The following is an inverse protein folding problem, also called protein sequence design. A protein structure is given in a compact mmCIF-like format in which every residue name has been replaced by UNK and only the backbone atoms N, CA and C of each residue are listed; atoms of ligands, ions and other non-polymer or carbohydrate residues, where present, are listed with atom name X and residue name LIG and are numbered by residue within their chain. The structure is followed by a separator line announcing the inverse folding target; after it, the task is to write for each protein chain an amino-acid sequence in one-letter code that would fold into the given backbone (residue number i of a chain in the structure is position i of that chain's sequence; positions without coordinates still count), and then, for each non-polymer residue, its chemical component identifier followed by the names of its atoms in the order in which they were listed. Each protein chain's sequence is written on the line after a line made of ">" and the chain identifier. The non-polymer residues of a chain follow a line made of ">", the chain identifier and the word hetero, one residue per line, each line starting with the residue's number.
data_IF_416983351730
#
_entry.id   IF_416983351730
#
_cell.length_a   1.000
_cell.length_b   1.000
_cell.length_c   1.000
_cell.angle_alpha   90.00
_cell.angle_beta   90.00
_cell.angle_gamma   90.00
#
_symmetry.space_group_name_H-M   'P 1'
#
loop_
_entity.id
_entity.type
_entity.pdbx_description
1 polymer ?
#
# COMPACT_ATOMS: atom_id res chain seq x y z
N UNK A 1 14.65 -24.69 7.56
CA UNK A 1 15.18 -23.49 6.45
C UNK A 1 14.64 -23.09 5.73
N UNK A 2 13.45 -22.99 5.12
CA UNK A 2 12.50 -22.44 3.94
C UNK A 2 11.92 -21.51 4.96
N UNK A 3 11.79 -21.22 6.25
CA UNK A 3 11.02 -19.97 6.63
C UNK A 3 12.07 -18.55 6.55
N UNK A 4 13.86 -18.42 6.52
CA UNK A 4 14.14 -17.59 6.89
C UNK A 4 14.34 -16.91 5.24
N UNK A 5 14.37 -17.03 4.07
CA UNK A 5 14.08 -16.82 2.92
C UNK A 5 12.64 -16.21 2.43
N UNK A 6 12.03 -16.20 3.14
CA UNK A 6 10.21 -15.61 2.80
C UNK A 6 10.65 -14.31 3.63
N UNK A 7 11.83 -13.89 4.18
CA UNK A 7 11.38 -12.61 4.72
C UNK A 7 12.08 -11.32 4.22
N UNK A 8 12.92 -12.01 3.43
CA UNK A 8 14.00 -10.66 2.63
C UNK A 8 13.28 -10.13 1.68
N UNK A 9 12.78 -10.81 0.98
CA UNK A 9 11.87 -10.21 -0.32
C UNK A 9 10.80 -9.98 -0.12
N UNK A 10 9.71 -9.74 1.21
CA UNK A 10 8.51 -9.02 1.57
C UNK A 10 8.09 -7.93 1.19
N UNK A 11 9.58 -6.74 0.90
CA UNK A 11 9.50 -5.49 0.65
C UNK A 11 9.28 -5.23 -0.78
N UNK A 12 10.04 -6.39 -1.56
CA UNK A 12 9.63 -6.25 -3.08
C UNK A 12 8.22 -6.17 -3.61
N UNK A 13 7.21 -6.65 -2.75
CA UNK A 13 5.66 -6.85 -3.64
C UNK A 13 5.27 -5.34 -3.54
N UNK A 14 5.26 -4.90 -2.05
CA UNK A 14 4.82 -3.05 -2.48
C UNK A 14 5.44 -2.41 -3.70
N UNK A 15 6.65 -2.37 -3.66
CA UNK A 15 7.52 -1.71 -4.71
C UNK A 15 7.00 -2.23 -5.95
N UNK A 16 7.17 -3.37 -6.00
CA UNK A 16 6.55 -3.46 -7.92
C UNK A 16 4.82 -3.26 -7.89
N UNK A 17 4.33 -3.46 -6.96
CA UNK A 17 2.93 -2.88 -6.99
C UNK A 17 2.49 -1.54 -7.48
N UNK A 18 3.41 -0.68 -6.45
CA UNK A 18 3.27 0.69 -7.09
C UNK A 18 4.55 0.95 -8.07
N UNK A 19 5.90 0.71 -8.64
CA UNK A 19 5.78 0.37 -10.33
C UNK A 19 4.96 -0.11 -11.12
N UNK A 20 4.41 -1.03 -11.08
CA UNK A 20 3.36 -1.41 -12.13
C UNK A 20 2.21 -0.62 -12.61
N UNK A 21 1.85 0.24 -11.05
CA UNK A 21 0.75 0.93 -11.23
C UNK A 21 1.21 2.26 -11.50
N UNK A 22 2.49 2.95 -11.50
CA UNK A 22 2.95 4.41 -11.59
C UNK A 22 3.15 4.12 -13.32
N UNK A 23 3.72 2.66 -14.03
CA UNK A 23 4.05 2.53 -14.97
C UNK A 23 2.66 2.48 -15.69
N UNK A 24 1.74 1.93 -15.40
CA UNK A 24 0.29 1.80 -16.06
C UNK A 24 -0.46 3.97 -16.15
N UNK A 25 -0.13 4.56 -15.13
CA UNK A 25 -0.66 5.99 -15.47
C UNK A 25 0.50 6.47 -16.11
N UNK A 26 1.42 6.86 -15.76
CA UNK A 26 2.29 7.31 -16.58
C UNK A 26 2.42 7.07 -18.21
N UNK A 27 2.53 5.53 -18.30
CA UNK A 27 2.61 5.37 -19.72
C UNK A 27 1.13 5.56 -20.60
N UNK A 28 -0.19 5.80 -20.05
CA UNK A 28 -0.95 5.96 -20.38
C UNK A 28 -1.14 7.45 -21.17
N UNK A 29 -1.02 8.29 -19.75
CA UNK A 29 -0.56 9.49 -20.07
C UNK A 29 0.54 10.21 -21.12
N UNK A 30 1.81 9.22 -21.56
CA UNK A 30 2.57 9.22 -22.49
C UNK A 30 1.99 9.32 -23.25
N UNK A 31 1.16 8.04 -23.67
CA UNK A 31 0.40 7.49 -25.14
C UNK A 31 -0.69 9.28 -25.28
N UNK A 32 -1.35 9.31 -24.28
CA UNK A 32 -1.94 10.43 -24.71
C UNK A 32 -1.44 11.82 -24.70
N UNK A 33 0.13 12.09 -24.64
CA UNK A 33 0.40 13.18 -24.81
C UNK A 33 1.69 13.61 -26.03
N UNK A 34 1.94 11.89 -26.44
CA UNK A 34 2.76 11.68 -27.74
C UNK A 34 1.65 11.33 -29.12
N UNK A 35 1.21 10.86 -28.74
CA UNK A 35 -0.25 10.84 -29.82
C UNK A 35 -0.89 11.41 -30.30
N UNK A 36 -0.81 12.58 -31.09
CA UNK A 36 -1.62 13.86 -31.24
C UNK A 36 -2.72 13.42 -32.59
N UNK A 37 -2.42 12.20 -33.26
CA UNK A 37 -3.54 12.48 -34.02
C UNK A 37 -4.74 12.28 -33.04
N UNK A 38 -5.11 13.02 -33.30
CA UNK A 38 -6.74 13.45 -32.64
C UNK A 38 -8.08 12.45 -33.55
N UNK A 39 -7.41 11.42 -34.49
CA UNK A 39 -8.62 10.79 -35.52
C UNK A 39 -8.99 9.60 -34.88
N UNK A 40 -8.03 9.14 -33.34
CA UNK A 40 -8.97 8.20 -33.17
C UNK A 40 -9.52 7.96 -32.07
N UNK A 41 -9.82 9.47 -31.40
CA UNK A 41 -10.64 9.99 -30.00
C UNK A 41 -12.21 10.67 -30.93
N UNK A 42 -12.86 9.48 -30.60
CA UNK A 42 -14.64 9.62 -31.61
C UNK A 42 -14.51 11.60 -30.95
N UNK A 43 -15.77 11.91 -31.63
CA UNK A 43 -16.38 13.44 -31.85
C UNK A 43 -16.68 13.49 -30.36
N UNK A 44 -17.17 12.54 -29.56
CA UNK A 44 -18.16 12.71 -28.11
C UNK A 44 -17.23 13.36 -26.71
N UNK A 45 -15.68 13.36 -27.12
CA UNK A 45 -15.25 13.19 -25.98
C UNK A 45 -14.74 14.47 -25.18
N UNK A 46 -14.71 14.83 -24.42
CA UNK A 46 -14.57 16.19 -23.79
C UNK A 46 -12.92 16.60 -24.11
N UNK A 47 -12.78 18.07 -23.55
CA UNK A 47 -10.77 18.45 -23.82
C UNK A 47 -10.34 17.60 -22.80
N UNK A 48 -10.30 17.65 -21.56
CA UNK A 48 -10.10 16.50 -21.06
C UNK A 48 -10.37 15.05 -21.15
N UNK A 49 -9.41 13.53 -21.38
CA UNK A 49 -9.41 12.76 -21.43
C UNK A 49 -9.34 11.66 -20.03
N UNK A 50 -10.79 11.00 -19.86
CA UNK A 50 -10.14 9.82 -18.45
C UNK A 50 -9.25 8.85 -18.86
N UNK A 51 -8.51 8.57 -17.92
CA UNK A 51 -7.33 7.09 -17.55
C UNK A 51 -8.37 5.87 -18.65
N UNK A 52 -9.46 6.23 -18.53
CA UNK A 52 -10.06 4.54 -18.39
C UNK A 52 -10.06 4.43 -20.19
N UNK A 53 -10.50 5.87 -21.17
CA UNK A 53 -10.99 5.98 -22.20
C UNK A 53 -9.82 5.69 -22.74
N UNK A 54 -8.85 6.52 -22.47
CA UNK A 54 -7.01 6.15 -22.90
C UNK A 54 -6.57 4.62 -22.67
N UNK A 55 -6.93 3.98 -21.84
CA UNK A 55 -6.73 2.25 -21.47
C UNK A 55 -7.39 1.73 -22.23
N UNK A 56 -9.09 2.16 -22.51
CA UNK A 56 -10.09 1.36 -23.52
C UNK A 56 -9.04 1.15 -24.69
N UNK A 57 -8.19 2.11 -25.32
CA UNK A 57 -7.67 2.62 -26.77
C UNK A 57 -6.43 1.40 -26.60
N UNK A 58 -5.87 1.78 -25.72
CA UNK A 58 -4.59 0.73 -25.35
C UNK A 58 -4.89 -0.25 -24.60
N UNK A 59 -5.82 -1.31 -25.10
CA UNK A 59 -6.38 -1.92 -24.00
C UNK A 59 -5.18 -2.97 -23.29
N UNK A 60 -4.41 -3.86 -24.09
CA UNK A 60 -3.39 -4.58 -24.34
C UNK A 60 -2.24 -4.58 -22.90
N UNK A 61 -2.24 -2.58 -23.17
CA UNK A 61 -1.03 -1.99 -22.43
C UNK A 61 -1.75 -2.15 -20.70
N UNK A 62 -3.21 -1.71 -20.28
CA UNK A 62 -3.77 -1.56 -19.47
C UNK A 62 -3.40 -2.67 -18.78
N UNK A 63 -4.57 -3.66 -19.64
CA UNK A 63 -4.74 -5.02 -19.08
C UNK A 63 -3.67 -5.49 -18.19
N UNK A 64 -2.20 -5.51 -19.15
CA UNK A 64 -1.23 -6.09 -18.36
C UNK A 64 -0.38 -5.45 -17.60
N UNK A 65 -0.43 -4.48 -17.07
CA UNK A 65 0.05 -3.48 -16.10
C UNK A 65 -1.18 -3.53 -14.70
N UNK A 66 -2.47 -3.55 -15.04
CA UNK A 66 -3.36 -3.72 -14.32
C UNK A 66 -3.37 -5.31 -13.52
N UNK A 67 -3.11 -6.18 -14.26
CA UNK A 67 -2.84 -7.45 -13.72
C UNK A 67 -1.68 -7.86 -12.89
N UNK A 68 -0.70 -7.14 -12.94
CA UNK A 68 0.46 -7.68 -12.51
C UNK A 68 0.29 -6.50 -11.14
N UNK A 69 -0.19 -5.43 -11.05
CA UNK A 69 -0.59 -4.14 -9.87
C UNK A 69 -1.38 -5.29 -9.15
N UNK A 70 -2.75 -5.66 -9.26
CA UNK A 70 -3.31 -6.62 -8.42
C UNK A 70 -2.68 -7.87 -8.08
N UNK A 71 -1.81 -8.71 -8.53
CA UNK A 71 -1.10 -9.89 -8.66
C UNK A 71 -0.51 -9.55 -7.01
N UNK A 72 0.67 -8.25 -7.09
CA UNK A 72 1.06 -8.01 -6.44
C UNK A 72 0.80 -7.13 -5.32
N UNK A 73 -0.60 -6.61 -5.33
CA UNK A 73 -1.34 -5.70 -4.41
C UNK A 73 -1.78 -6.85 -3.23
N UNK A 74 -2.31 -8.05 -4.13
CA UNK A 74 -3.37 -9.14 -3.24
C UNK A 74 -1.69 -9.64 -2.40
N UNK A 75 -0.71 -10.04 -3.26
CA UNK A 75 0.55 -10.17 -2.57
C UNK A 75 0.62 -9.72 -1.19
N UNK A 76 0.87 -8.14 -1.60
CA UNK A 76 1.32 -7.25 -0.33
C UNK A 76 0.72 -7.60 0.89
N UNK A 77 -0.77 -7.83 0.73
CA UNK A 77 -1.85 -7.38 1.68
C UNK A 77 -1.65 -9.12 2.31
N UNK A 78 -1.70 -10.24 2.05
CA UNK A 78 -1.10 -11.31 2.72
C UNK A 78 -0.14 -10.95 3.05
N UNK A 79 1.01 -10.70 2.59
CA UNK A 79 2.33 -10.47 3.57
C UNK A 79 2.05 -9.44 4.91
N UNK A 80 1.34 -8.33 4.73
CA UNK A 80 0.82 -8.19 5.87
C UNK A 80 0.14 -8.27 6.76
N UNK A 81 -0.98 -9.39 6.53
CA UNK A 81 -1.70 -10.44 7.41
C UNK A 81 -1.00 -11.19 8.01
N UNK A 82 -0.27 -11.80 7.66
CA UNK A 82 0.72 -12.49 8.40
C UNK A 82 2.43 -11.95 9.25
N UNK A 83 2.31 -10.50 8.86
CA UNK A 83 2.77 -9.79 10.08
C UNK A 83 1.93 -9.09 11.12
N UNK A 84 0.76 -8.71 10.83
CA UNK A 84 -0.13 -8.05 11.87
C UNK A 84 -0.49 -9.46 12.59
N UNK A 85 -0.79 -10.80 12.00
CA UNK A 85 -0.56 -12.23 13.40
C UNK A 85 0.69 -12.15 14.21
N UNK A 86 1.70 -12.10 13.70
CA UNK A 86 3.26 -11.99 14.15
C UNK A 86 3.05 -10.98 15.71
N UNK A 87 2.73 -9.73 14.55
CA UNK A 87 2.45 -8.95 15.87
C UNK A 87 1.63 -8.61 17.16
N UNK A 88 0.21 -9.04 16.71
CA UNK A 88 -0.58 -9.68 17.79
C UNK A 88 0.14 -10.79 18.94
N UNK A 89 -0.18 -11.53 18.38
CA UNK A 89 0.96 -12.53 19.30
C UNK A 89 1.86 -12.28 20.03
N UNK A 90 2.50 -11.49 19.84
CA UNK A 90 3.25 -10.95 21.05
C UNK A 90 3.05 -9.82 21.68
N UNK A 91 2.11 -8.79 21.81
CA UNK A 91 1.93 -7.89 22.38
C UNK A 91 0.04 -7.56 22.92
N UNK A 92 -0.79 -8.82 22.89
CA UNK A 92 -2.10 -8.45 23.03
C UNK A 92 -2.36 -9.61 23.84
N UNK A 93 -3.73 -9.15 24.43
CA UNK A 93 -4.28 -10.37 25.58
C UNK A 93 -5.58 -11.00 24.22
N UNK A 94 -6.17 -12.34 24.68
CA UNK A 94 -6.91 -12.54 23.83
C UNK A 94 -8.08 -12.62 22.81
N UNK A 95 -8.49 -11.60 23.61
CA UNK A 95 -9.72 -10.67 23.06
C UNK A 95 -9.50 -9.43 22.05
N UNK A 96 -8.23 -9.05 22.42
CA UNK A 96 -7.44 -7.85 21.72
C UNK A 96 -7.22 -8.76 19.82
N UNK A 97 -6.08 -9.90 20.49
CA UNK A 97 -5.97 -10.44 19.60
C UNK A 97 -6.89 -11.35 18.34
N UNK A 98 -8.44 -11.37 19.07
CA UNK A 98 -9.53 -12.16 18.06
C UNK A 98 -9.89 -10.79 17.15
N UNK A 99 -10.07 -9.76 17.85
CA UNK A 99 -10.33 -8.49 17.12
C UNK A 99 -9.56 -8.39 15.61
N UNK A 100 -7.97 -7.86 15.89
CA UNK A 100 -7.73 -7.88 15.42
C UNK A 100 -7.21 -8.63 14.12
N UNK A 101 -7.50 -9.84 14.53
CA UNK A 101 -7.24 -11.26 13.32
C UNK A 101 -8.33 -10.68 12.44
N UNK A 102 -9.79 -10.95 13.06
CA UNK A 102 -11.04 -10.82 12.00
C UNK A 102 -10.99 -9.48 11.20
N UNK A 103 -10.22 -8.18 12.26
CA UNK A 103 -10.00 -6.58 10.91
C UNK A 103 -9.05 -7.01 9.80
N UNK A 104 -8.23 -8.08 10.10
CA UNK A 104 -7.34 -8.11 9.36
C UNK A 104 -7.31 -9.21 7.77
N UNK A 105 -8.23 -10.44 8.31
CA UNK A 105 -9.15 -11.06 7.23
C UNK A 105 -10.12 -10.10 6.52
N UNK A 106 -10.80 -9.25 7.17
CA UNK A 106 -11.34 -8.27 6.10
C UNK A 106 -11.34 -7.43 5.71
N UNK A 107 -9.94 -6.70 5.74
CA UNK A 107 -9.19 -5.83 4.83
C UNK A 107 -8.42 -6.43 3.91
N UNK A 108 -8.20 -7.97 4.21
CA UNK A 108 -7.65 -8.71 3.04
C UNK A 108 -8.44 -9.19 2.07
N UNK A 109 -9.58 -9.55 2.40
CA UNK A 109 -10.51 -10.11 1.69
C UNK A 109 -11.51 -8.46 0.72
N UNK A 110 -11.42 -7.74 1.02
CA UNK A 110 -11.86 -6.37 0.53
C UNK A 110 -10.49 -5.92 -0.46
N UNK A 111 -9.31 -6.07 0.35
CA UNK A 111 -8.08 -6.03 -1.27
C UNK A 111 -8.21 -6.92 -2.05
N UNK A 112 -8.31 -8.19 -2.28
CA UNK A 112 -8.78 -9.30 -2.90
C UNK A 112 -9.82 -8.87 -3.80
N UNK A 113 -10.87 -8.45 -3.45
CA UNK A 113 -11.87 -7.97 -4.40
C UNK A 113 -11.65 -6.46 -5.09
N UNK A 114 -10.83 -5.55 -4.43
CA UNK A 114 -10.51 -4.26 -5.06
C UNK A 114 -9.80 -5.13 -6.15
N UNK A 115 -8.56 -5.77 -6.22
CA UNK A 115 -7.53 -6.41 -7.26
C UNK A 115 -7.97 -7.06 -8.18
N UNK A 116 -9.39 -8.18 -7.84
CA UNK A 116 -10.14 -8.36 -9.05
C UNK A 116 -10.67 -7.42 -9.64
N UNK A 117 -11.39 -6.74 -9.18
CA UNK A 117 -12.04 -5.44 -9.82
C UNK A 117 -11.56 -4.32 -10.76
N UNK A 118 -10.00 -4.35 -10.54
CA UNK A 118 -8.85 -3.75 -11.09
C UNK A 118 -8.65 -4.51 -12.45
N UNK A 119 -8.39 -5.43 -12.40
CA UNK A 119 -8.42 -6.73 -13.46
C UNK A 119 -9.75 -6.19 -14.69
N UNK A 120 -10.86 -6.55 -13.67
CA UNK A 120 -12.07 -6.23 -14.58
C UNK A 120 -12.52 -5.50 -15.27
N UNK A 121 -12.02 -4.05 -14.69
CA UNK A 121 -12.33 -2.91 -15.15
C UNK A 121 -10.80 -2.61 -16.46
N UNK A 122 -10.02 -3.45 -16.18
CA UNK A 122 -9.12 -3.33 -17.48
C UNK A 122 -9.42 -4.19 -18.99
N UNK A 123 -10.55 -5.16 -18.41
CA UNK A 123 -11.28 -5.70 -19.55
C UNK A 123 -11.82 -5.09 -19.96
N UNK A 124 -13.63 -4.74 -19.48
CA UNK A 124 -14.54 -4.07 -19.63
C UNK A 124 -14.34 -2.83 -20.18
N UNK A 125 -13.61 -2.31 -21.33
CA UNK A 125 -13.37 -1.21 -21.63
C UNK A 125 -14.81 -0.22 -21.71
N UNK A 126 -14.45 1.03 -21.68
CA UNK A 126 -15.56 2.29 -21.60
C UNK A 126 -16.44 2.68 -22.77
N UNK A 127 -15.87 2.10 -23.54
CA UNK A 127 -16.38 2.02 -25.42
C UNK A 127 -17.86 0.95 -25.72
N UNK A 128 -17.60 -0.12 -24.88
CA UNK A 128 -18.50 -1.27 -25.25
C UNK A 128 -19.60 -1.01 -23.85
N UNK A 129 -19.09 -1.56 -22.36
CA UNK A 129 -19.54 -1.52 -21.15
C UNK A 129 -18.93 -0.54 -20.28
N UNK A 130 -19.71 0.60 -20.35
CA UNK A 130 -19.90 1.40 -19.55
C UNK A 130 -20.27 1.14 -18.19
N UNK A 131 -21.35 1.00 -18.15
CA UNK A 131 -22.22 0.84 -16.77
C UNK A 131 -21.28 -0.34 -15.87
N UNK A 132 -21.13 -1.11 -16.83
CA UNK A 132 -20.36 -2.28 -16.26
C UNK A 132 -18.96 -2.05 -15.95
N UNK A 133 -18.25 -1.08 -16.57
CA UNK A 133 -16.82 -0.17 -16.15
C UNK A 133 -17.07 0.35 -15.20
N UNK A 134 -18.06 1.73 -15.11
CA UNK A 134 -18.29 2.25 -13.63
C UNK A 134 -18.68 1.32 -12.68
N UNK A 135 -19.22 0.07 -12.67
CA UNK A 135 -19.81 -0.53 -11.63
C UNK A 135 -18.39 -1.29 -10.53
N UNK A 136 -17.74 -1.86 -12.04
CA UNK A 136 -16.17 -2.33 -11.11
C UNK A 136 -15.05 -0.86 -10.73
N UNK A 137 -15.17 0.09 -11.21
CA UNK A 137 -14.35 1.25 -10.98
C UNK A 137 -14.83 1.60 -9.11
N UNK A 138 -16.25 1.71 -9.22
CA UNK A 138 -16.83 1.63 -7.98
C UNK A 138 -16.57 0.89 -6.76
N UNK A 139 -16.98 -0.68 -7.32
CA UNK A 139 -15.93 -1.84 -6.59
C UNK A 139 -14.44 -2.07 -5.99
N UNK A 140 -13.32 -1.54 -6.96
CA UNK A 140 -12.48 -1.01 -7.04
C UNK A 140 -11.93 0.13 -5.55
N UNK A 141 -12.54 1.23 -5.84
CA UNK A 141 -12.20 2.20 -4.99
C UNK A 141 -12.86 2.49 -3.75
N UNK A 142 -14.10 1.42 -3.58
CA UNK A 142 -14.63 1.49 -2.41
C UNK A 142 -13.43 -0.16 -2.12
N UNK A 143 -13.56 -0.82 -2.24
CA UNK A 143 -12.73 -1.72 -1.90
C UNK A 143 -11.47 -1.61 -1.38
N UNK A 144 -10.43 -1.01 -2.00
CA UNK A 144 -9.33 -0.17 -1.62
C UNK A 144 -9.44 0.56 -0.62
N UNK A 145 -10.67 1.63 -0.58
CA UNK A 145 -10.62 2.28 0.66
C UNK A 145 -10.94 1.67 1.87
N UNK A 146 -11.69 0.83 1.97
CA UNK A 146 -12.21 -0.03 3.14
C UNK A 146 -11.07 -1.33 3.41
N UNK A 147 -10.41 -1.76 2.89
CA UNK A 147 -8.93 -2.38 2.80
C UNK A 147 -8.30 -1.55 3.80
N UNK A 148 -7.93 -0.46 3.73
CA UNK A 148 -7.27 0.70 3.74
C UNK A 148 -7.55 1.18 5.44
N UNK A 149 -8.95 1.24 5.40
CA UNK A 149 -9.17 1.51 6.82
C UNK A 149 -9.53 0.65 7.72
N UNK A 150 -9.24 -0.69 7.23
CA UNK A 150 -9.74 -1.72 8.09
C UNK A 150 -8.33 -1.94 8.77
N UNK A 151 -7.01 -1.77 8.11
CA UNK A 151 -5.78 -1.34 8.63
C UNK A 151 -5.17 -0.78 9.35
N UNK A 152 -5.67 0.57 8.73
CA UNK A 152 -5.62 1.96 10.14
C UNK A 152 -5.72 1.47 11.63
N UNK A 153 -7.23 1.67 11.85
CA UNK A 153 -7.95 1.19 12.86
C UNK A 153 -7.20 0.23 14.28
N UNK A 154 -6.75 -0.87 13.64
CA UNK A 154 -5.83 -1.57 14.60
C UNK A 154 -4.73 -0.95 15.44
N UNK A 155 -3.79 0.04 14.39
CA UNK A 155 -2.97 0.39 14.83
C UNK A 155 -3.20 1.14 15.40
N UNK A 156 -4.19 2.33 15.25
CA UNK A 156 -4.77 3.83 15.70
C UNK A 156 -5.17 3.26 17.40
N UNK A 157 -6.15 2.35 17.66
CA UNK A 157 -6.78 2.14 18.95
C UNK A 157 -6.03 0.93 19.71
N UNK A 158 -4.73 0.27 19.39
CA UNK A 158 -3.72 -0.54 20.06
C UNK A 158 -2.58 0.78 20.71
N UNK A 159 -1.89 1.23 20.03
CA UNK A 159 -1.04 1.89 20.28
C UNK A 159 -1.33 3.11 21.49
N UNK A 160 -2.50 3.10 21.24
CA UNK A 160 -3.34 4.53 22.65
C UNK A 160 -2.83 3.37 23.97
N UNK A 161 -2.11 2.26 24.01
CA UNK A 161 -2.30 1.93 25.51
C UNK A 161 -0.34 1.81 25.99
N UNK A 162 0.48 1.78 25.10
CA UNK A 162 1.99 1.81 25.42
C UNK A 162 2.83 3.05 24.46
N UNK A 163 2.93 3.81 25.84
CA UNK A 163 3.32 5.33 24.99
C UNK A 163 5.05 5.25 24.74
N UNK A 164 6.24 4.28 24.73
CA UNK A 164 7.71 4.35 24.40
C UNK A 164 7.75 4.20 23.35
N UNK A 165 7.67 3.05 22.35
CA UNK A 165 8.02 2.19 21.30
C UNK A 165 8.09 2.39 19.85
N UNK A 166 6.84 3.40 19.70
CA UNK A 166 6.09 2.58 18.60
C UNK A 166 5.38 3.97 17.86
N UNK A 167 6.33 5.01 18.03
CA UNK A 167 5.74 6.47 17.15
C UNK A 167 6.26 6.43 15.65
N UNK A 168 7.44 5.30 14.76
CA UNK A 168 6.96 5.46 13.35
C UNK A 168 5.69 4.31 13.10
N UNK A 169 5.42 3.26 13.16
CA UNK A 169 4.43 2.61 13.04
C UNK A 169 3.06 3.79 12.54
N UNK A 170 3.13 4.58 13.93
CA UNK A 170 2.20 5.56 13.91
C UNK A 170 2.09 6.55 12.22
N UNK A 171 3.09 6.96 12.45
CA UNK A 171 3.62 8.00 11.72
C UNK A 171 2.80 7.57 10.13
N UNK A 172 3.14 6.56 9.73
CA UNK A 172 2.89 5.60 8.02
C UNK A 172 1.37 5.63 8.05
N UNK A 173 0.76 4.89 9.39
CA UNK A 173 -0.57 5.06 9.31
C UNK A 173 -1.43 6.49 9.28
N UNK A 174 -0.48 7.19 9.80
CA UNK A 174 -1.26 8.82 9.38
C UNK A 174 -1.16 9.37 8.42
N UNK A 175 -0.12 8.78 7.48
CA UNK A 175 -0.01 9.27 5.98
C UNK A 175 -1.07 8.79 5.23
N UNK A 176 -1.25 7.11 5.48
CA UNK A 176 -2.02 6.57 4.97
C UNK A 176 -3.42 6.84 4.96
N UNK A 177 -3.91 7.61 6.07
CA UNK A 177 -4.98 8.20 6.72
C UNK A 177 -5.25 9.61 5.87
N UNK A 178 -4.18 10.34 5.93
CA UNK A 178 -4.42 11.50 5.19
C UNK A 178 -4.61 11.26 3.70
N UNK A 179 -3.65 10.77 3.09
CA UNK A 179 -4.11 10.26 2.03
C UNK A 179 -5.31 9.19 1.26
N UNK A 180 -6.14 9.02 2.30
CA UNK A 180 -7.54 8.28 2.15
C UNK A 180 -8.37 9.62 2.87
N UNK A 181 -7.87 10.60 3.37
CA UNK A 181 -8.84 12.12 3.41
C UNK A 181 -9.27 12.55 2.58
N UNK A 182 -7.94 12.71 1.78
CA UNK A 182 -7.48 13.26 0.52
C UNK A 182 -8.32 13.17 -0.14
N UNK A 183 -8.34 11.14 -0.82
CA UNK A 183 -8.98 10.55 -1.75
C UNK A 183 -10.08 11.31 -1.52
N UNK A 184 -11.43 11.19 -0.77
CA UNK A 184 -12.82 10.72 -0.26
C UNK A 184 -13.28 12.58 -1.24
N UNK A 185 -12.76 13.42 -0.74
CA UNK A 185 -13.55 14.33 -0.98
C UNK A 185 -13.21 14.12 -2.93
N UNK A 186 -12.18 14.33 -3.62
CA UNK A 186 -11.61 13.76 -4.87
C UNK A 186 -12.68 12.60 -5.64
N UNK A 187 -12.58 11.72 -5.29
CA UNK A 187 -13.85 10.69 -5.75
C UNK A 187 -14.93 10.74 -5.63
N UNK A 188 -15.99 11.85 -4.51
CA UNK A 188 -17.25 12.35 -4.39
C UNK A 188 -17.19 13.33 -5.16
N UNK A 189 -16.39 13.93 -5.65
CA UNK A 189 -16.78 15.18 -6.97
C UNK A 189 -16.30 14.40 -8.03
N UNK A 190 -15.50 13.62 -8.71
CA UNK A 190 -15.93 12.77 -9.48
C UNK A 190 -17.01 11.96 -9.87
N UNK A 191 -17.62 11.46 -8.75
CA UNK A 191 -18.46 10.47 -8.65
C UNK A 191 -20.16 11.59 -8.91
N UNK A 192 -20.18 13.11 -8.49
CA UNK A 192 -21.02 14.23 -8.84
C UNK A 192 -20.81 14.09 -10.13
N UNK A 193 -19.56 14.57 -11.24
CA UNK A 193 -19.47 15.07 -12.18
C UNK A 193 -20.14 14.05 -12.78
N UNK A 194 -19.35 12.78 -12.81
CA UNK A 194 -19.83 12.01 -13.54
C UNK A 194 -21.53 11.61 -13.90
N UNK A 195 -21.99 11.39 -12.95
CA UNK A 195 -23.12 11.35 -12.64
C UNK A 195 -24.11 12.32 -13.37
N UNK A 196 -23.63 13.69 -13.98
CA UNK A 196 -24.50 14.88 -14.63
C UNK A 196 -24.57 14.62 -15.66
N UNK A 197 -23.38 14.70 -16.37
CA UNK A 197 -23.59 14.36 -18.35
C UNK A 197 -23.61 12.77 -18.00
N UNK A 198 -23.36 11.83 -17.44
CA UNK A 198 -22.74 10.07 -17.75
C UNK A 198 -21.88 10.39 -18.37
N UNK A 199 -20.52 10.80 -18.37
CA UNK A 199 -19.30 10.92 -18.44
C UNK A 199 -18.99 11.36 -20.39
N UNK A 200 -20.68 11.51 -21.09
CA UNK A 200 -20.27 11.72 -22.03
C UNK A 200 -21.00 13.53 -22.77
N UNK A 201 -20.44 13.92 -23.67
CA UNK A 201 -20.45 15.39 -24.49
C UNK A 201 -21.18 15.08 -25.34
N UNK A 202 -22.48 15.87 -25.09
CA UNK A 202 -23.60 15.91 -26.33
C UNK A 202 -22.81 16.85 -27.03
N UNK A 203 -22.90 17.21 -28.58
CA UNK A 203 -22.11 18.00 -29.74
C UNK A 203 -22.74 19.08 -29.41
N UNK A 204 -22.24 20.48 -29.31
CA UNK A 204 -22.67 21.84 -29.28
C UNK A 204 -22.52 22.40 -27.41
N UNK A 205 -22.62 21.25 -25.94
CA UNK A 205 -22.45 22.07 -25.11
C UNK A 205 -21.02 21.61 -24.05
N UNK A 206 -20.97 23.13 -24.49
CA UNK A 206 -20.20 23.81 -23.28
C UNK A 206 -20.15 23.47 -21.82
N UNK A 207 -21.37 23.27 -21.60
CA UNK A 207 -21.79 22.92 -20.20
C UNK A 207 -20.63 21.36 -19.69
N UNK A 208 -21.49 20.51 -20.41
CA UNK A 208 -21.11 19.28 -20.00
C UNK A 208 -19.90 18.55 -20.37
N UNK A 209 -19.11 19.79 -21.91
CA UNK A 209 -17.54 19.43 -21.73
C UNK A 209 -16.73 20.03 -20.49
N UNK A 210 -17.34 21.19 -20.12
CA UNK A 210 -16.30 21.14 -18.51
C UNK A 210 -16.77 20.49 -17.30
N UNK A 211 -17.59 19.93 -17.50
CA UNK A 211 -18.32 18.58 -16.22
C UNK A 211 -17.29 18.05 -16.30
N UNK A 212 -17.37 16.77 -17.62
CA UNK A 212 -16.53 15.93 -17.94
C UNK A 212 -15.48 15.89 -18.08
N UNK A 213 -15.00 16.99 -18.31
CA UNK A 213 -13.29 17.55 -18.25
C UNK A 213 -12.68 17.58 -16.61
N UNK A 214 -13.74 17.96 -15.76
CA UNK A 214 -13.89 18.24 -14.35
C UNK A 214 -13.40 16.76 -13.93
N UNK A 215 -14.31 15.84 -14.47
CA UNK A 215 -14.19 14.47 -13.63
C UNK A 215 -13.25 13.48 -14.24
N UNK A 216 -13.10 14.13 -15.40
CA UNK A 216 -11.71 13.23 -16.08
C UNK A 216 -10.13 14.11 -15.21
N UNK A 217 -10.22 15.21 -14.76
CA UNK A 217 -8.99 15.42 -13.79
C UNK A 217 -9.37 14.73 -12.29
N UNK A 218 -10.18 14.62 -11.90
CA UNK A 218 -10.41 13.56 -10.59
C UNK A 218 -9.99 12.81 -10.93
N UNK A 219 -10.31 12.05 -11.71
CA UNK A 219 -9.88 10.78 -12.05
C UNK A 219 -8.60 10.73 -12.39
N UNK A 220 -7.83 11.15 -13.11
CA UNK A 220 -6.51 11.35 -12.67
C UNK A 220 -5.59 11.66 -11.17
N UNK A 221 -6.38 12.38 -10.72
CA UNK A 221 -5.68 13.15 -9.05
C UNK A 221 -5.74 11.36 -8.58
N UNK A 222 -6.92 10.76 -8.56
CA UNK A 222 -7.28 9.75 -7.51
C UNK A 222 -6.23 8.57 -8.16
N UNK A 223 -6.04 8.69 -9.87
CA UNK A 223 -5.18 7.53 -9.94
C UNK A 223 -3.34 7.58 -9.25
N UNK A 224 -3.11 8.72 -9.28
CA UNK A 224 -1.89 9.36 -8.75
C UNK A 224 -2.13 9.43 -7.09
N UNK A 225 -3.02 9.70 -6.34
CA UNK A 225 -3.01 9.60 -4.91
C UNK A 225 -2.89 8.10 -4.65
N UNK A 226 -3.79 7.02 -5.38
CA UNK A 226 -3.62 5.65 -5.39
C UNK A 226 -2.26 5.10 -5.58
N UNK A 227 -0.99 6.09 -6.36
CA UNK A 227 0.23 5.20 -6.76
C UNK A 227 1.30 5.91 -5.27
N UNK A 228 0.80 6.83 -4.62
CA UNK A 228 0.91 7.65 -3.41
C UNK A 228 1.00 6.54 -2.15
N UNK A 229 -0.17 6.14 -2.94
CA UNK A 229 -0.62 5.10 -1.53
C UNK A 229 0.03 3.63 -2.09
N UNK A 230 0.68 2.96 -3.04
CA UNK A 230 1.32 1.80 -2.97
C UNK A 230 2.63 2.62 -2.53
N UNK A 231 3.01 3.66 -2.41
CA UNK A 231 4.50 4.12 -2.31
C UNK A 231 4.39 3.79 -0.62
N UNK A 232 3.47 4.75 -0.10
CA UNK A 232 3.22 4.45 1.24
C UNK A 232 3.42 2.91 1.95
N UNK A 233 2.78 2.25 1.18
CA UNK A 233 3.01 0.38 1.56
C UNK A 233 4.31 0.12 1.94
N UNK A 234 4.95 0.62 0.80
CA UNK A 234 6.53 0.24 0.44
C UNK A 234 7.41 0.37 1.94
N UNK A 235 6.91 1.25 2.30
CA UNK A 235 7.54 2.14 3.80
C UNK A 235 7.09 1.16 5.07
N UNK A 236 6.08 0.96 4.85
CA UNK A 236 5.36 -0.46 6.55
C UNK A 236 6.87 -1.42 5.81
N UNK A 237 7.13 -2.27 5.14
CA UNK A 237 7.93 -3.26 5.08
C UNK A 237 9.47 -2.68 5.29
N UNK A 238 9.34 -1.54 4.61
CA UNK A 238 11.06 -1.19 4.16
C UNK A 238 11.92 -0.98 5.64
N UNK A 239 11.19 -0.64 6.95
CA UNK A 239 11.62 -0.20 7.82
C UNK A 239 12.45 -1.91 8.83
N UNK A 240 11.37 -3.01 8.41
CA UNK A 240 11.48 -4.22 9.19
C UNK A 240 13.07 -5.10 8.73
N UNK A 241 13.33 -4.23 7.52
CA UNK A 241 14.51 -4.83 7.58
C UNK A 241 15.71 -4.27 7.77
N UNK A 242 15.65 -2.56 8.14
CA UNK A 242 16.43 -1.40 8.41
C UNK A 242 16.91 -2.26 10.01
N UNK A 243 15.68 -2.08 10.65
CA UNK A 243 15.52 -2.25 12.04
C UNK A 243 16.75 -3.50 12.65
N UNK A 244 16.81 -4.89 11.82
CA UNK A 244 17.47 -6.19 11.58
C UNK A 244 18.66 -5.43 11.34
N UNK A 245 19.49 -5.05 10.20
CA UNK A 245 20.53 -4.78 9.80
C UNK A 245 21.60 -4.00 11.17
N UNK A 246 20.87 -2.75 12.14
CA UNK A 246 21.16 -2.55 12.81
C UNK A 246 21.62 -3.27 14.23
N UNK A 247 20.25 -4.46 14.58
CA UNK A 247 20.32 -5.45 15.63
C UNK A 247 21.11 -6.38 15.23
N UNK A 248 21.76 -7.20 14.16
CA UNK A 248 23.04 -8.48 13.48
C UNK A 248 24.34 -7.10 13.70
N UNK A 249 24.11 -5.98 13.25
CA UNK A 249 25.80 -4.79 13.44
C UNK A 249 25.64 -4.69 15.31
N UNK A 250 24.84 -4.46 16.62
CA UNK A 250 25.17 -4.58 17.54
C UNK A 250 25.39 -5.70 18.28
N UNK A 251 24.84 -6.74 17.78
CA UNK A 251 25.72 -8.39 18.16
C UNK A 251 27.08 -8.73 17.58
N UNK A 252 27.36 -8.10 16.51
CA UNK A 252 28.69 -8.17 15.65
C UNK A 252 29.59 -7.48 16.46
N UNK A 253 29.31 -5.95 16.69
CA UNK A 253 29.98 -5.59 17.69
C UNK A 253 29.91 -5.43 19.29
N UNK A 254 30.33 -6.86 19.65
CA UNK A 254 29.88 -6.95 21.29
C UNK A 254 30.42 -5.97 22.15
N UNK A 255 29.31 -5.73 23.01
CA UNK A 255 28.77 -4.75 24.04
C UNK A 255 30.36 -4.90 24.88
N UNK A 256 30.79 -3.81 24.79
CA UNK A 256 31.95 -3.60 25.60
C UNK A 256 31.66 -4.04 26.93
N UNK A 257 30.87 -3.68 27.61
CA UNK A 257 30.66 -4.20 28.87
C UNK A 257 30.06 -5.65 29.49
N UNK A 258 30.40 -6.23 28.09
CA UNK A 258 30.23 -7.87 28.61
C UNK A 258 31.82 -8.45 28.84
N UNK A 259 32.18 -7.77 27.96
CA UNK A 259 33.60 -8.52 27.67
C UNK A 259 34.45 -7.88 29.36
N UNK A 260 34.16 -6.64 29.13
CA UNK A 260 34.53 -6.02 30.61
C UNK A 260 34.37 -6.79 31.89
N UNK A 261 33.13 -7.07 32.18
CA UNK A 261 32.67 -7.87 33.15
C UNK A 261 32.74 -9.05 33.36
N UNK A 262 33.03 -9.92 32.31
CA UNK A 262 34.10 -10.85 32.45
C UNK A 262 35.43 -10.96 32.41
N UNK A 263 35.99 -10.04 32.44
CA UNK A 263 37.33 -10.11 32.54
C UNK A 263 37.69 -9.45 34.00
N UNK A 264 36.67 -9.21 34.72
CA UNK A 264 36.48 -8.61 36.43
C UNK A 264 36.33 -9.93 36.86
N UNK A 265 35.32 -10.72 36.43
CA UNK A 265 34.98 -12.04 36.70
C UNK A 265 35.96 -12.73 37.27
N UNK A 266 37.11 -12.94 36.09
CA UNK A 266 38.04 -13.60 36.22
C UNK A 266 39.35 -13.25 37.19
N UNK A 267 39.47 -12.24 37.08
CA UNK A 267 40.17 -11.80 38.29
C UNK A 267 39.93 -11.48 39.44
N UNK A 268 38.75 -11.66 39.99
CA UNK A 268 38.45 -11.88 40.98
C UNK A 268 38.52 -13.43 41.62
N UNK A 269 37.83 -14.01 40.96
CA UNK A 269 38.01 -15.81 41.02
C UNK A 269 40.09 -16.11 41.20
N UNK A 270 40.71 -15.24 40.32
CA UNK A 270 42.04 -15.96 40.49
C UNK A 270 43.00 -15.01 41.99
N UNK A 271 42.12 -13.66 42.68
CA UNK A 271 42.33 -13.44 43.64
C UNK A 271 42.20 -14.26 44.63
N UNK A 272 40.99 -14.72 44.77
CA UNK A 272 40.43 -15.31 45.89
C UNK A 272 41.36 -16.82 45.66
N UNK A 273 41.43 -17.41 45.19
CA UNK A 273 41.83 -18.90 44.79
C UNK A 273 43.66 -18.83 45.19
N UNK A 274 44.24 -17.58 44.82
CA UNK A 274 45.47 -17.29 45.92
C UNK A 274 45.77 -16.77 46.97
N UNK A 275 44.60 -16.47 47.16
CA UNK A 275 44.39 -16.36 49.24
C UNK A 275 44.47 -17.46 49.92
N UNK A 276 43.22 -18.47 48.85
CA UNK A 276 43.25 -19.45 49.71
C UNK A 276 44.42 -20.48 50.25
N UNK A 277 45.05 -20.32 48.74
CA UNK A 277 46.71 -21.07 48.68
C UNK A 277 47.37 -20.93 49.85
N UNK A 278 47.46 -19.58 49.96
CA UNK A 278 48.38 -18.55 50.87
C UNK A 278 47.91 -19.07 52.79
N UNK A 279 46.81 -19.69 53.00
CA UNK A 279 46.39 -19.78 54.50
C UNK A 279 46.42 -21.47 54.68
N UNK A 280 47.19 -22.54 53.56
CA UNK A 280 47.35 -23.30 53.26
C UNK A 280 49.23 -24.04 53.90
N UNK A 281 49.35 -22.82 53.85
CA UNK A 281 51.24 -23.04 53.92
C UNK A 281 51.53 -21.92 55.67
#
# INVERSE_FOLDING_TARGET
>A
MMINLRRDCCWLAPLFTAGCWLSNIIGLLLFWTIREEKREYKSNLSSILFISDIGGIHRTYFIILSSCTAGFYILTTILRHFRSQHWSSRHSGTAKERQIWWLSIASSFSAFVAAMSLVLLSVFDTFRHERIHVSFLILFVVGVSLSVLLQIIPVLYLTKDHDGEQLHPRRVAYVKLYLLVLAVPVVVLFMITYAICHGTVPEGDARCDRVVSTAAVCDWAVAFILAVFFIAYTFDFLKSSAGKLNGHRLDETGSPSAQIAGLHHLDEEDSVAMEEARRQV
#
